data_IF_260654264237
#
_entry.id   IF_260654264237
#
_cell.length_a   1.000
_cell.length_b   1.000
_cell.length_c   1.000
_cell.angle_alpha   90.00
_cell.angle_beta   90.00
_cell.angle_gamma   90.00
#
_symmetry.space_group_name_H-M   'P 1'
#
loop_
_entity.id
_entity.type
_entity.pdbx_description
1 polymer ?
#
# COMPACT_ATOMS: atom_id res chain seq x y z
N UNK A 1 0.43 15.61 -1.63
CA UNK A 1 0.22 14.76 -0.28
C UNK A 1 -0.54 13.64 -1.00
N UNK A 2 -0.14 12.06 -0.69
CA UNK A 2 -0.75 11.56 -1.50
C UNK A 2 -2.29 10.98 -1.01
N UNK A 3 -3.11 10.94 -1.89
CA UNK A 3 -4.36 11.13 -1.40
C UNK A 3 -5.10 9.30 -1.29
N UNK A 4 -5.57 8.93 -0.43
CA UNK A 4 -5.99 8.04 0.11
C UNK A 4 -7.54 7.60 0.67
N UNK A 5 -8.16 8.61 -0.47
CA UNK A 5 -9.87 8.59 -0.06
C UNK A 5 -10.81 7.59 -0.73
N UNK A 6 -9.92 6.92 -1.65
CA UNK A 6 -9.93 5.69 -2.29
C UNK A 6 -10.55 4.24 -1.45
N UNK A 7 -9.74 4.79 -0.19
CA UNK A 7 -9.86 3.35 0.69
C UNK A 7 -10.76 3.65 1.57
N UNK A 8 -11.37 2.73 1.96
CA UNK A 8 -12.68 2.56 2.48
C UNK A 8 -12.54 1.83 4.32
N UNK A 9 -11.22 0.88 4.31
CA UNK A 9 -11.23 0.74 5.54
C UNK A 9 -10.97 1.67 6.42
N UNK A 10 -10.19 0.86 7.94
CA UNK A 10 -9.51 1.69 8.95
C UNK A 10 -8.13 1.98 9.14
N UNK A 11 -7.77 3.13 8.64
CA UNK A 11 -6.42 3.12 8.50
C UNK A 11 -5.67 3.15 10.05
N UNK A 12 -4.60 1.88 10.00
CA UNK A 12 -4.11 2.15 11.22
C UNK A 12 -2.68 2.72 11.36
N UNK A 13 -1.81 2.51 10.00
CA UNK A 13 -0.68 3.50 9.78
C UNK A 13 -0.24 3.84 9.15
N UNK A 14 -0.27 4.93 8.63
CA UNK A 14 -0.08 6.00 7.33
C UNK A 14 1.04 7.10 7.22
N UNK A 15 2.52 6.51 6.63
CA UNK A 15 3.66 7.66 6.25
C UNK A 15 3.02 7.76 5.11
N UNK A 16 2.51 7.07 4.08
CA UNK A 16 2.12 7.13 2.57
C UNK A 16 1.68 8.66 2.29
N UNK A 17 0.31 8.92 2.72
CA UNK A 17 0.08 10.31 2.61
C UNK A 17 0.94 11.35 2.65
N UNK A 18 2.24 11.26 3.32
CA UNK A 18 2.92 12.27 3.32
C UNK A 18 4.15 12.69 1.86
N UNK A 19 3.79 11.63 0.96
CA UNK A 19 4.38 11.58 -0.05
C UNK A 19 3.62 12.35 -0.90
N UNK A 20 4.56 13.28 -1.71
CA UNK A 20 4.32 13.91 -2.73
C UNK A 20 4.49 14.06 -4.23
N UNK A 21 4.33 14.51 -4.72
CA UNK A 21 3.94 14.45 -6.57
C UNK A 21 5.79 14.47 -6.66
N UNK A 22 6.03 14.91 -5.77
CA UNK A 22 7.94 14.64 -6.31
C UNK A 22 8.29 13.85 -6.70
N UNK A 23 9.33 13.47 -7.97
CA UNK A 23 10.44 12.45 -7.97
C UNK A 23 10.87 11.68 -6.76
N UNK A 24 10.29 10.31 -6.78
CA UNK A 24 10.51 9.27 -5.75
C UNK A 24 11.74 9.43 -5.25
N UNK A 25 12.54 9.77 -6.30
CA UNK A 25 14.19 9.58 -6.48
C UNK A 25 14.77 11.06 -5.44
N UNK A 26 13.95 12.13 -5.12
CA UNK A 26 13.50 12.97 -3.90
C UNK A 26 13.56 13.02 -2.46
N UNK A 27 12.51 11.70 -2.18
CA UNK A 27 11.71 11.81 -1.18
C UNK A 27 12.42 9.85 -0.32
N UNK A 28 13.73 9.34 -1.39
CA UNK A 28 13.56 7.69 -0.71
C UNK A 28 13.73 8.04 0.64
N UNK A 29 14.17 9.12 1.42
CA UNK A 29 14.45 8.71 3.05
C UNK A 29 13.26 8.44 3.58
N UNK A 30 11.76 8.56 3.00
CA UNK A 30 10.13 9.03 3.12
C UNK A 30 9.75 7.18 2.55
N UNK A 31 10.57 6.48 1.70
CA UNK A 31 10.04 5.30 1.46
C UNK A 31 10.88 4.08 1.89
N UNK A 32 9.80 3.81 3.19
CA UNK A 32 10.23 2.85 3.99
C UNK A 32 9.37 1.24 3.80
N UNK A 33 10.04 0.55 4.36
CA UNK A 33 9.42 -1.22 4.44
C UNK A 33 8.11 -0.84 4.68
N UNK A 34 7.38 -0.16 5.60
CA UNK A 34 6.03 0.08 5.91
C UNK A 34 5.81 1.56 5.80
N UNK A 35 4.82 1.92 4.94
CA UNK A 35 4.29 3.22 4.68
C UNK A 35 2.82 3.14 4.92
N UNK A 36 1.87 1.91 4.49
CA UNK A 36 0.46 1.91 4.73
C UNK A 36 -0.01 1.10 5.29
N UNK A 37 -0.79 0.81 6.67
CA UNK A 37 -1.86 -0.55 7.03
C UNK A 37 -3.18 -0.15 6.76
N UNK A 38 -3.81 -0.62 6.46
CA UNK A 38 -5.86 -0.48 6.55
C UNK A 38 -5.94 -1.88 6.93
N UNK A 39 -7.09 -1.60 8.02
CA UNK A 39 -7.62 -2.94 8.22
C UNK A 39 -9.12 -2.98 7.87
N UNK A 40 -9.53 -4.32 7.50
CA UNK A 40 -11.24 -4.50 6.61
C UNK A 40 -11.82 -5.55 7.70
N UNK A 41 -13.24 -5.68 7.38
CA UNK A 41 -13.80 -6.87 8.43
C UNK A 41 -13.38 -7.78 7.63
N UNK A 42 -13.73 -9.52 8.45
CA UNK A 42 -12.94 -10.30 8.29
C UNK A 42 -11.55 -10.53 8.61
N UNK A 43 -10.75 -10.29 9.20
CA UNK A 43 -9.55 -10.00 9.23
C UNK A 43 -8.72 -10.19 8.00
N UNK A 44 -9.09 -8.71 7.08
CA UNK A 44 -8.44 -8.30 6.05
C UNK A 44 -7.40 -7.12 6.05
N UNK A 45 -6.56 -7.19 5.61
CA UNK A 45 -5.39 -5.79 5.65
C UNK A 45 -4.67 -5.34 4.53
N UNK A 46 -5.13 -4.49 3.92
CA UNK A 46 -3.91 -3.70 3.25
C UNK A 46 -2.51 -3.13 3.44
N UNK A 47 -1.74 -3.70 2.95
CA UNK A 47 -0.35 -3.31 3.82
C UNK A 47 0.31 -2.55 1.98
N UNK A 48 1.32 -1.69 2.30
CA UNK A 48 2.00 -1.23 1.39
C UNK A 48 3.41 -0.68 2.12
N UNK A 49 4.43 -0.96 1.11
CA UNK A 49 5.58 -0.54 1.89
C UNK A 49 6.63 -0.58 0.57
N UNK A 50 7.84 0.09 0.52
CA UNK A 50 8.90 0.21 -0.33
C UNK A 50 10.20 -0.98 -0.31
N UNK A 51 10.46 -1.65 -1.06
CA UNK A 51 11.01 -2.50 -0.51
C UNK A 51 12.27 -2.28 -2.00
N UNK A 52 13.92 -2.52 -1.34
CA UNK A 52 14.44 -2.62 -0.11
C UNK A 52 13.87 -1.12 0.08
N UNK A 53 13.94 -0.98 1.17
CA UNK A 53 13.54 0.25 1.89
C UNK A 53 14.91 1.41 1.39
N UNK A 54 14.58 2.78 1.06
CA UNK A 54 15.34 3.70 0.80
C UNK A 54 16.14 3.45 -0.37
N UNK A 55 15.91 2.29 -0.98
CA UNK A 55 16.52 2.07 -2.49
C UNK A 55 15.43 2.96 -3.68
N UNK A 56 16.73 3.81 -4.25
CA UNK A 56 16.08 4.21 -5.66
C UNK A 56 15.45 3.52 -7.09
N UNK A 57 16.06 2.09 -6.51
CA UNK A 57 15.61 0.95 -7.51
C UNK A 57 14.68 0.15 -6.92
N UNK A 58 14.06 0.46 -6.25
CA UNK A 58 13.08 -0.21 -4.70
C UNK A 58 11.79 0.04 -6.11
N UNK A 59 10.58 -1.01 -5.09
CA UNK A 59 8.96 -0.87 -5.46
C UNK A 59 8.11 -0.87 -4.43
N UNK A 60 7.18 0.06 -4.46
CA UNK A 60 5.78 -0.43 -3.67
C UNK A 60 5.66 -1.75 -3.91
N UNK A 61 5.51 -2.33 -2.44
CA UNK A 61 4.86 -3.89 -2.34
C UNK A 61 3.21 -3.34 -2.02
N UNK A 62 2.47 -3.66 -2.58
CA UNK A 62 0.45 -3.60 -2.41
C UNK A 62 0.41 -4.74 -1.25
N UNK A 63 -0.08 -5.21 -0.83
CA UNK A 63 -0.39 -6.48 -0.07
C UNK A 63 -1.55 -6.60 -0.12
N UNK A 64 -2.74 -7.40 0.21
CA UNK A 64 -3.42 -8.02 0.32
C UNK A 64 -3.84 -9.00 1.35
N UNK A 65 -4.00 -8.90 2.59
CA UNK A 65 -3.67 -10.50 3.58
C UNK A 65 -4.88 -10.45 4.59
N UNK A 66 -5.15 -11.67 4.30
CA UNK A 66 -6.33 -12.19 5.36
C UNK A 66 -5.42 -13.24 6.34
N UNK A 67 -6.05 -13.36 7.79
CA UNK A 67 -5.40 -13.62 9.10
C UNK A 67 -3.97 -13.76 9.36
N UNK A 68 -3.86 -12.13 9.23
CA UNK A 68 -1.99 -12.24 8.92
C UNK A 68 -1.25 -13.08 9.02
N UNK A 69 -1.77 -13.63 7.36
CA UNK A 69 -0.10 -14.42 6.56
C UNK A 69 -0.06 -13.20 5.62
N UNK A 70 1.25 -12.70 6.05
CA UNK A 70 2.13 -11.80 5.32
C UNK A 70 2.77 -13.07 4.69
N UNK A 71 2.97 -14.20 4.79
CA UNK A 71 3.74 -15.80 3.73
C UNK A 71 2.49 -15.66 2.59
N UNK A 72 1.78 -15.87 2.83
CA UNK A 72 0.28 -16.02 1.92
C UNK A 72 -0.53 -15.14 1.33
N UNK A 73 -0.05 -13.84 1.09
CA UNK A 73 -1.23 -12.54 0.80
C UNK A 73 -1.90 -13.15 -0.43
N UNK A 74 -2.97 -12.66 -0.23
CA UNK A 74 -4.47 -13.06 -1.27
C UNK A 74 -3.73 -12.60 -2.46
N UNK A 75 -3.19 -10.98 -2.53
CA UNK A 75 -3.16 -10.79 -3.85
C UNK A 75 -1.28 -10.29 -3.08
N UNK A 76 -0.54 -9.64 -4.17
CA UNK A 76 0.91 -9.09 -4.23
C UNK A 76 1.20 -8.25 -5.65
N UNK A 77 1.07 -7.06 -5.29
CA UNK A 77 1.32 -6.07 -6.65
C UNK A 77 2.44 -5.48 -6.53
N UNK A 78 3.47 -4.86 -7.47
CA UNK A 78 4.32 -3.69 -7.48
C UNK A 78 3.68 -2.84 -8.37
N UNK A 79 4.98 -1.54 -7.79
CA UNK A 79 4.28 -0.09 -8.23
C UNK A 79 5.70 0.33 -8.41
N UNK A 80 6.28 1.17 -9.26
CA UNK A 80 7.36 1.74 -9.56
C UNK A 80 7.09 3.56 -9.42
N UNK A 81 5.71 3.63 -9.77
CA UNK A 81 5.43 5.48 -9.26
C UNK A 81 4.48 5.79 -8.58
N UNK A 82 3.96 7.08 -8.45
CA UNK A 82 2.94 7.16 -7.73
C UNK A 82 1.07 6.62 -7.88
N UNK A 83 1.51 7.20 -9.78
CA UNK A 83 0.30 6.99 -10.65
C UNK A 83 0.36 5.48 -11.00
N UNK A 84 1.25 4.53 -11.05
CA UNK A 84 1.06 2.87 -10.78
C UNK A 84 0.79 2.61 -9.28
N UNK A 85 1.22 3.17 -8.54
CA UNK A 85 0.24 2.82 -6.89
C UNK A 85 -0.81 3.32 -6.71
N UNK A 86 -1.42 4.32 -7.34
CA UNK A 86 -3.04 4.76 -7.21
C UNK A 86 -3.74 3.08 -8.29
N UNK A 87 -3.34 2.69 -9.13
CA UNK A 87 -4.09 1.80 -10.09
C UNK A 87 -3.71 0.52 -9.10
N UNK A 88 -2.83 0.33 -8.28
CA UNK A 88 -2.48 -0.89 -7.26
C UNK A 88 -3.44 -0.65 -6.16
N UNK A 89 -3.44 0.51 -5.68
CA UNK A 89 -4.63 0.32 -4.72
C UNK A 89 -5.69 0.90 -4.86
N UNK A 90 -6.55 0.88 -6.12
CA UNK A 90 -7.75 0.84 -6.52
C UNK A 90 -8.06 -1.00 -7.14
N UNK A 91 -7.06 -1.62 -7.24
CA UNK A 91 -7.30 -3.43 -7.99
C UNK A 91 -7.54 -4.00 -5.77
N UNK A 92 -6.32 -3.50 -5.44
CA UNK A 92 -6.66 -4.01 -3.77
C UNK A 92 -7.90 -3.53 -3.17
N UNK A 93 -8.34 -2.24 -3.04
CA UNK A 93 -9.65 -1.96 -2.81
C UNK A 93 -10.89 -2.83 -3.47
N UNK A 94 -11.06 -2.84 -5.14
CA UNK A 94 -12.12 -3.89 -5.40
C UNK A 94 -12.12 -5.11 -4.96
N UNK A 95 -10.67 -5.97 -4.79
CA UNK A 95 -10.63 -7.00 -4.06
C UNK A 95 -11.02 -6.92 -2.54
N UNK A 96 -10.69 -6.54 -1.72
CA UNK A 96 -11.35 -6.19 -0.45
C UNK A 96 -12.92 -6.19 -0.45
N UNK A 97 -13.42 -5.01 -1.30
CA UNK A 97 -14.83 -4.69 -1.34
C UNK A 97 -15.43 -5.85 -1.69
N UNK A 98 -14.76 -6.92 -2.45
CA UNK A 98 -16.03 -8.17 -2.79
C UNK A 98 -15.34 -9.08 -1.88
N UNK A 99 -14.50 -9.30 -1.17
CA UNK A 99 -14.28 -10.10 0.31
C UNK A 99 -14.44 -9.90 1.71
N UNK A 100 -15.26 -8.34 1.72
CA UNK A 100 -16.01 -7.73 2.61
C UNK A 100 -17.47 -7.95 2.59
N UNK A 101 -18.15 -9.56 3.78
CA UNK A 101 -19.68 -9.08 3.69
C UNK A 101 -20.47 -7.71 4.19
#
# INVERSE_FOLDING_TARGET
MFDLNLLTGNIRFDDLSHLTDQPLARQLDALKEDLLQVEYPGQLLLDVGWYPEFDKDGAFRVLVIKDQDWQQPLSSQQARSLAALRDRLVQAQDLLSALCP
#
